data_IF_492611514863
#
_entry.id   IF_492611514863
#
_cell.length_a   1.000
_cell.length_b   1.000
_cell.length_c   1.000
_cell.angle_alpha   90.00
_cell.angle_beta   90.00
_cell.angle_gamma   90.00
#
_symmetry.space_group_name_H-M   'P 1'
#
loop_
_entity.id
_entity.type
_entity.pdbx_description
1 polymer ?
#
# COMPACT_ATOMS: atom_id res chain seq x y z
N UNK A 1 -9.17 -14.09 -2.57
CA UNK A 1 -7.99 -14.65 -2.15
C UNK A 1 -8.22 -15.36 -0.60
N UNK A 2 -7.42 -16.06 0.09
CA UNK A 2 -7.20 -16.54 1.68
C UNK A 2 -6.70 -15.78 2.37
N UNK A 3 -6.89 -15.81 3.74
CA UNK A 3 -6.47 -15.05 4.60
C UNK A 3 -4.89 -15.17 4.95
N UNK A 4 -4.67 -15.94 4.71
CA UNK A 4 -3.42 -16.13 4.44
C UNK A 4 -2.21 -15.53 3.57
N UNK A 5 -2.82 -15.75 2.16
CA UNK A 5 -2.13 -15.12 0.93
C UNK A 5 -2.49 -13.32 1.38
N UNK A 6 -3.83 -13.15 1.95
CA UNK A 6 -4.00 -11.65 2.53
C UNK A 6 -2.83 -10.86 3.13
N UNK A 7 -2.63 -11.79 3.95
CA UNK A 7 -1.80 -11.66 5.19
C UNK A 7 -0.16 -11.11 5.04
N UNK A 8 0.44 -12.20 4.28
CA UNK A 8 1.42 -12.38 3.33
C UNK A 8 1.75 -11.39 2.17
N UNK A 9 0.50 -11.05 1.50
CA UNK A 9 0.72 -9.89 0.61
C UNK A 9 1.13 -8.67 1.74
N UNK A 10 -0.20 -8.02 2.09
CA UNK A 10 -0.25 -7.18 3.04
C UNK A 10 1.34 -6.54 3.57
N UNK A 11 1.65 -7.88 4.66
CA UNK A 11 2.89 -7.60 5.03
C UNK A 11 4.45 -7.56 4.46
N UNK A 12 3.94 -8.11 2.74
CA UNK A 12 5.26 -7.83 1.96
C UNK A 12 5.06 -6.19 1.70
N UNK A 13 3.96 -5.81 1.12
CA UNK A 13 3.84 -4.19 1.21
C UNK A 13 4.26 -3.50 2.21
N UNK A 14 4.10 -3.77 3.54
CA UNK A 14 3.93 -2.95 4.47
C UNK A 14 6.00 -2.91 4.78
N UNK A 15 6.85 -4.23 4.61
CA UNK A 15 8.01 -4.05 4.20
C UNK A 15 8.44 -3.70 3.53
N UNK A 16 8.15 -3.46 2.18
CA UNK A 16 8.77 -3.06 0.60
C UNK A 16 8.30 -1.41 1.12
N UNK A 17 7.73 -0.63 2.00
CA UNK A 17 7.71 0.59 1.57
C UNK A 17 8.23 0.76 3.22
N UNK A 18 8.60 0.02 4.28
CA UNK A 18 9.41 0.58 5.28
C UNK A 18 11.01 0.71 4.91
N UNK A 19 11.42 -0.68 3.89
CA UNK A 19 12.60 -0.51 3.32
C UNK A 19 12.38 0.90 2.48
N UNK A 20 11.60 1.16 1.60
CA UNK A 20 11.88 2.10 0.90
C UNK A 20 12.16 3.51 2.00
N UNK A 21 11.29 3.24 3.39
CA UNK A 21 11.23 4.93 4.51
C UNK A 21 12.81 4.90 4.47
N UNK A 22 13.34 3.67 4.46
CA UNK A 22 14.56 3.43 5.29
C UNK A 22 15.85 4.45 4.45
N UNK A 23 16.00 4.91 3.08
CA UNK A 23 16.69 5.01 2.24
C UNK A 23 16.68 6.55 2.50
N UNK A 24 18.03 6.77 2.06
CA UNK A 24 18.82 8.57 2.27
C UNK A 24 17.97 9.36 1.07
N UNK A 25 17.12 8.72 0.35
CA UNK A 25 17.03 9.79 -1.28
C UNK A 25 15.85 9.70 -0.91
N UNK A 26 14.93 10.00 0.09
CA UNK A 26 13.66 10.05 -0.17
C UNK A 26 13.31 11.36 0.19
N UNK A 27 12.64 12.23 -0.70
CA UNK A 27 12.03 13.79 -0.19
C UNK A 27 11.01 13.67 0.81
N UNK A 28 10.95 14.67 1.95
CA UNK A 28 9.90 14.56 3.06
C UNK A 28 8.33 14.69 1.98
N UNK A 29 8.12 14.65 0.63
CA UNK A 29 6.83 14.69 0.09
C UNK A 29 6.63 13.16 0.08
N UNK A 30 7.64 12.56 -0.65
CA UNK A 30 7.31 10.98 -0.65
C UNK A 30 7.54 10.37 0.75
N UNK A 31 8.36 10.91 1.64
CA UNK A 31 7.92 10.23 3.02
C UNK A 31 6.71 10.51 3.77
N UNK A 32 6.21 11.69 3.25
CA UNK A 32 4.47 11.92 3.78
C UNK A 32 3.62 10.65 2.64
N UNK A 33 4.26 10.45 1.84
CA UNK A 33 2.75 9.81 0.63
C UNK A 33 2.98 8.39 1.22
N UNK A 34 4.97 7.61 1.41
CA UNK A 34 4.69 6.42 2.17
C UNK A 34 4.00 6.60 3.19
N UNK A 35 3.97 7.48 4.71
CA UNK A 35 3.11 7.41 5.67
C UNK A 35 1.56 7.31 5.43
N UNK A 36 1.39 8.19 4.57
CA UNK A 36 -0.26 7.71 4.12
C UNK A 36 -0.67 6.98 3.83
N UNK A 37 0.63 5.99 2.70
CA UNK A 37 -0.16 4.83 2.19
C UNK A 37 -0.04 3.23 3.57
N UNK A 38 0.86 3.43 4.18
CA UNK A 38 1.47 2.78 5.86
C UNK A 38 -0.53 2.64 6.17
N UNK A 39 -0.57 3.95 6.64
CA UNK A 39 -1.93 4.31 7.58
C UNK A 39 -3.21 2.99 6.67
N UNK A 40 -3.40 3.48 5.06
CA UNK A 40 -4.46 2.93 4.49
C UNK A 40 -4.54 1.64 5.13
N UNK A 41 -2.90 1.12 4.42
CA UNK A 41 -3.21 -0.49 4.47
C UNK A 41 -2.80 -1.01 5.80
N UNK A 42 -2.70 -0.11 7.24
CA UNK A 42 -2.98 -0.67 8.47
C UNK A 42 -4.60 -0.73 8.35
N UNK A 43 -5.27 -0.32 8.22
CA UNK A 43 -6.96 -0.62 7.97
C UNK A 43 -7.82 -1.38 7.20
N UNK A 44 -6.84 -1.92 6.03
CA UNK A 44 -7.24 -3.22 5.21
C UNK A 44 -6.85 -4.29 6.51
N UNK A 45 -7.51 -5.01 6.82
CA UNK A 45 -7.79 -6.63 7.22
C UNK A 45 -8.76 -7.39 6.50
N UNK A 46 -8.77 -8.88 6.74
CA UNK A 46 -9.15 -9.92 6.05
C UNK A 46 -10.68 -9.82 5.82
N UNK A 47 -11.14 -9.16 6.94
CA UNK A 47 -13.25 -9.40 7.05
C UNK A 47 -13.21 -7.91 6.48
N UNK A 48 -12.70 -6.75 6.63
CA UNK A 48 -12.67 -6.06 5.54
C UNK A 48 -12.40 -5.45 4.26
N UNK A 49 -11.95 -6.13 3.50
CA UNK A 49 -10.88 -6.03 2.49
C UNK A 49 -11.79 -5.32 1.38
N UNK A 50 -12.69 -6.61 1.20
CA UNK A 50 -13.58 -6.28 0.19
C UNK A 50 -14.55 -4.97 0.35
N UNK A 51 -14.88 -4.37 1.94
CA UNK A 51 -15.90 -2.85 1.48
C UNK A 51 -14.98 -1.88 1.14
N UNK A 52 -13.40 -2.22 1.38
CA UNK A 52 -12.79 -0.87 1.32
C UNK A 52 -11.37 -1.27 0.27
N UNK A 53 -12.01 -2.76 -0.84
CA UNK A 53 -11.04 -2.33 -2.29
C UNK A 53 -11.44 -1.15 -2.48
N UNK A 54 -10.24 -1.04 -3.60
CA UNK A 54 -10.62 0.33 -4.98
C UNK A 54 -9.87 1.27 -3.63
N UNK A 55 -10.12 1.79 -2.35
CA UNK A 55 -9.30 2.88 -1.91
C UNK A 55 -7.97 3.13 -2.17
N UNK A 56 -7.21 2.08 -1.88
CA UNK A 56 -5.39 1.91 -2.39
C UNK A 56 -5.62 2.82 -3.43
N UNK A 57 -5.67 2.00 -4.49
CA UNK A 57 -5.72 2.65 -6.01
C UNK A 57 -6.16 3.97 -6.27
N UNK A 58 -7.52 4.10 -5.62
CA UNK A 58 -7.85 5.65 -5.64
C UNK A 58 -6.60 6.82 -5.16
N UNK A 59 -6.68 6.68 -4.06
CA UNK A 59 -5.49 7.46 -3.34
C UNK A 59 -4.43 7.82 -3.95
N UNK A 60 -3.27 6.42 -4.55
CA UNK A 60 -2.39 7.02 -5.36
C UNK A 60 -2.38 7.22 -6.63
N UNK A 61 -3.68 7.12 -7.49
CA UNK A 61 -4.15 7.66 -8.51
C UNK A 61 -4.05 9.88 -8.20
N UNK A 62 -5.25 10.08 -7.42
CA UNK A 62 -5.99 11.31 -7.00
C UNK A 62 -4.33 12.09 -6.19
N UNK A 63 -3.23 11.28 -5.08
CA UNK A 63 -2.72 12.25 -4.26
C UNK A 63 -1.76 12.39 -3.58
N UNK A 64 -1.01 11.01 -4.44
CA UNK A 64 0.45 10.38 -3.61
C UNK A 64 1.51 10.66 -5.09
N UNK A 65 2.68 11.11 -4.33
CA UNK A 65 3.97 11.10 -4.75
C UNK A 65 4.79 9.95 -4.52
N UNK A 66 4.46 9.13 -5.36
CA UNK A 66 5.33 7.80 -4.78
C UNK A 66 6.01 7.70 -6.34
N UNK A 67 7.00 6.55 -5.87
CA UNK A 67 7.37 5.98 -6.74
C UNK A 67 6.90 4.55 -7.84
N UNK A 68 7.09 5.02 -9.10
CA UNK A 68 6.13 4.03 -10.25
C UNK A 68 6.33 2.42 -9.48
N UNK A 69 7.44 2.05 -9.39
CA UNK A 69 7.48 0.52 -9.04
C UNK A 69 6.18 0.30 -7.42
N UNK A 70 6.59 1.18 -6.64
CA UNK A 70 5.74 0.78 -5.27
C UNK A 70 4.02 1.51 -5.46
N UNK A 71 3.43 2.23 -6.37
CA UNK A 71 2.27 2.75 -6.90
C UNK A 71 1.88 1.71 -7.82
N UNK A 72 2.46 0.49 -8.72
CA UNK A 72 1.81 -0.38 -9.13
C UNK A 72 1.50 -1.53 -8.61
N UNK A 73 2.50 -1.90 -6.96
CA UNK A 73 2.74 -3.39 -6.63
C UNK A 73 1.11 -2.98 -5.60
N UNK A 74 0.94 -1.79 -5.24
CA UNK A 74 -0.17 -1.23 -4.11
C UNK A 74 -1.62 -1.20 -5.15
N UNK A 75 -1.38 -1.20 -6.43
CA UNK A 75 -2.76 -1.24 -7.42
C UNK A 75 -3.26 -2.59 -7.44
N UNK A 76 -1.95 -3.54 -7.54
CA UNK A 76 -1.81 -4.81 -7.98
C UNK A 76 -2.88 -5.33 -6.53
N UNK A 77 -2.19 -5.65 -5.33
CA UNK A 77 -2.83 -5.74 -4.62
C UNK A 77 -4.38 -5.32 -4.01
N UNK A 78 -4.59 -4.22 -4.08
CA UNK A 78 -5.74 -3.66 -4.06
C UNK A 78 -6.75 -4.49 -5.07
N UNK A 79 -6.66 -4.54 -6.48
CA UNK A 79 -7.09 -5.13 -7.26
C UNK A 79 -7.18 -6.71 -7.17
N UNK A 80 -6.86 -7.13 -6.72
CA UNK A 80 -6.37 -9.22 -6.06
C UNK A 80 -6.89 -8.96 -5.23
N UNK A 81 -7.65 -8.47 -4.18
CA UNK A 81 -8.45 -8.55 -2.97
C UNK A 81 -9.97 -9.03 -3.46
N UNK A 82 -10.34 -9.76 -3.27
CA UNK A 82 -11.21 -11.34 -3.59
C UNK A 82 -11.64 -12.21 -2.28
#
# INVERSE_FOLDING_TARGET
MNKEEFDNQKNDIIKMINDRMGASSLTELEKDSLIKVIKIINDYNFNNRIKIKGLLSKTIIDSLELDYFIGEKLINFDNNIS
#
